data_IF_749686526055
#
_entry.id   IF_749686526055
#
_cell.length_a   1.000
_cell.length_b   1.000
_cell.length_c   1.000
_cell.angle_alpha   90.00
_cell.angle_beta   90.00
_cell.angle_gamma   90.00
#
_symmetry.space_group_name_H-M   'P 1'
#
loop_
_entity.id
_entity.type
_entity.pdbx_description
1 polymer ?
#
# COMPACT_ATOMS: atom_id res chain seq x y z
N UNK A 1 5.65 25.20 -21.24
CA UNK A 1 4.03 25.08 -21.23
C UNK A 1 3.27 24.46 -20.60
N UNK A 2 4.27 23.24 -19.25
CA UNK A 2 2.88 22.17 -18.85
C UNK A 2 3.20 22.61 -17.48
N UNK A 3 4.36 23.70 -17.01
CA UNK A 3 4.71 24.33 -15.76
C UNK A 3 3.72 25.52 -15.86
N UNK A 4 3.18 26.16 -16.72
CA UNK A 4 1.98 27.32 -16.53
C UNK A 4 0.48 26.60 -16.34
N UNK A 5 0.42 25.47 -16.63
CA UNK A 5 -0.44 24.55 -16.53
C UNK A 5 -0.77 24.27 -15.76
N UNK A 6 0.21 23.57 -14.59
CA UNK A 6 0.05 23.27 -13.14
C UNK A 6 -0.40 24.41 -12.28
N UNK A 7 0.33 25.82 -12.76
CA UNK A 7 0.33 27.34 -11.52
C UNK A 7 -1.15 27.21 -12.05
N UNK A 8 -1.89 27.11 -13.17
CA UNK A 8 -3.47 27.48 -13.35
C UNK A 8 -4.27 26.41 -12.82
N UNK A 9 -3.99 25.31 -12.48
CA UNK A 9 -4.32 24.30 -11.33
C UNK A 9 -4.74 24.54 -10.47
N UNK A 10 -4.03 25.34 -9.70
CA UNK A 10 -3.68 25.87 -8.17
C UNK A 10 -5.17 27.00 -8.00
N UNK A 11 -4.98 27.80 -9.10
CA UNK A 11 -6.21 28.77 -8.53
C UNK A 11 -7.80 28.23 -8.76
N UNK A 12 -8.03 27.34 -8.86
CA UNK A 12 -9.63 26.87 -8.32
C UNK A 12 -10.27 26.60 -7.30
N UNK A 13 -9.11 26.13 -6.68
CA UNK A 13 -9.49 25.25 -5.31
C UNK A 13 -10.15 26.01 -4.67
N UNK A 14 -11.64 25.90 -4.98
CA UNK A 14 -12.86 26.29 -3.58
C UNK A 14 -12.62 27.41 -2.40
N UNK A 15 -13.77 27.88 -2.47
CA UNK A 15 -13.36 28.91 -0.97
C UNK A 15 -14.57 28.00 0.19
N UNK A 16 -13.94 26.54 0.67
CA UNK A 16 -14.47 25.94 1.90
C UNK A 16 -13.64 26.63 3.00
N UNK A 17 -14.67 27.12 3.90
CA UNK A 17 -13.89 28.12 5.13
C UNK A 17 -13.55 27.52 5.95
N UNK A 18 -12.29 26.79 5.47
CA UNK A 18 -11.20 26.04 6.62
C UNK A 18 -9.90 26.90 6.61
N UNK A 19 -9.95 27.90 6.87
CA UNK A 19 -8.56 28.80 7.24
C UNK A 19 -7.38 27.85 7.57
N UNK A 20 -6.98 26.99 6.22
CA UNK A 20 -5.43 26.62 6.21
C UNK A 20 -4.63 27.18 7.13
N UNK A 21 -4.38 26.50 8.21
CA UNK A 21 -2.92 26.89 9.12
C UNK A 21 -1.67 27.70 8.12
N UNK A 22 -1.47 28.61 8.48
CA UNK A 22 -0.31 28.94 7.11
C UNK A 22 0.86 28.11 7.42
N UNK A 23 1.38 26.82 6.69
CA UNK A 23 2.84 26.16 6.55
C UNK A 23 3.67 27.10 5.52
N UNK A 24 4.92 26.80 6.30
CA UNK A 24 6.05 27.47 5.03
C UNK A 24 6.70 26.32 4.17
N UNK A 25 5.89 25.22 4.07
CA UNK A 25 5.92 23.63 3.61
C UNK A 25 5.80 23.65 2.33
N UNK A 26 6.72 23.86 1.66
CA UNK A 26 6.50 23.57 -0.55
C UNK A 26 6.85 22.59 -1.09
N UNK A 27 7.45 21.68 -0.92
CA UNK A 27 7.73 20.48 -1.02
C UNK A 27 7.95 18.99 -0.22
N UNK A 28 7.40 18.51 -0.60
CA UNK A 28 7.50 17.08 0.03
C UNK A 28 8.36 16.24 -1.02
N UNK A 29 8.94 14.94 -0.48
CA UNK A 29 9.97 14.51 -1.23
C UNK A 29 8.94 13.21 -0.19
N UNK A 30 8.92 12.03 -1.07
CA UNK A 30 8.49 10.96 -0.47
C UNK A 30 9.33 9.19 -0.87
N UNK A 31 9.24 8.13 -0.25
CA UNK A 31 9.46 6.89 -0.89
C UNK A 31 8.46 6.91 -1.98
N UNK A 32 8.07 6.43 -3.58
CA UNK A 32 6.99 5.89 -3.96
C UNK A 32 7.54 4.68 -4.79
N UNK A 33 7.20 3.84 -4.21
CA UNK A 33 7.45 2.41 -5.61
C UNK A 33 6.57 0.89 -5.31
N UNK A 34 6.79 0.01 -6.26
CA UNK A 34 6.00 -0.80 -6.13
C UNK A 34 5.87 -1.90 -4.75
N UNK A 35 6.44 -1.53 -3.84
CA UNK A 35 6.92 -2.01 -2.45
C UNK A 35 5.96 -1.05 -1.76
N UNK A 36 6.97 -0.09 -1.71
CA UNK A 36 6.72 1.40 -0.94
C UNK A 36 4.99 2.22 -1.43
N UNK A 37 4.13 1.41 -1.95
CA UNK A 37 2.88 1.92 -2.31
C UNK A 37 2.03 2.43 -1.25
N UNK A 38 2.39 3.05 0.13
CA UNK A 38 1.31 3.83 0.61
C UNK A 38 0.66 4.99 0.55
N UNK A 39 1.96 5.84 -0.60
CA UNK A 39 1.24 7.27 -0.44
C UNK A 39 0.34 6.57 -1.96
N UNK A 40 0.08 5.85 -2.50
CA UNK A 40 -0.87 5.81 -3.84
C UNK A 40 -2.39 5.58 -3.08
N UNK A 41 -1.91 5.39 -2.19
CA UNK A 41 -3.70 4.40 -1.53
C UNK A 41 -4.39 5.43 -0.94
N UNK A 42 -5.85 5.09 -0.78
CA UNK A 42 -6.08 6.58 0.05
C UNK A 42 -6.00 5.94 1.65
N UNK A 43 -5.32 6.51 2.16
CA UNK A 43 -5.07 6.39 3.79
C UNK A 43 -5.16 7.96 4.30
N UNK A 44 -5.24 8.86 3.50
CA UNK A 44 -5.35 10.67 4.37
C UNK A 44 -6.88 10.69 4.43
N UNK A 45 -7.77 10.93 5.29
CA UNK A 45 -9.33 11.70 5.44
C UNK A 45 -9.34 12.80 4.97
N UNK A 46 -10.18 13.11 4.09
CA UNK A 46 -10.62 14.35 3.75
C UNK A 46 -12.13 14.91 4.57
N UNK A 47 -12.13 15.44 5.60
CA UNK A 47 -13.65 16.01 6.32
C UNK A 47 -14.46 16.37 5.73
N UNK A 48 -13.99 17.44 3.98
CA UNK A 48 -14.71 18.08 3.40
C UNK A 48 -15.48 16.80 2.69
N UNK A 49 -15.07 15.98 2.39
CA UNK A 49 -15.56 15.57 1.20
C UNK A 49 -16.40 13.91 1.88
N UNK A 50 -15.96 13.93 3.09
CA UNK A 50 -15.81 12.66 4.23
C UNK A 50 -15.26 11.62 3.51
N UNK A 51 -14.41 11.64 2.82
CA UNK A 51 -13.80 10.18 2.10
C UNK A 51 -12.23 10.07 2.35
N UNK A 52 -11.87 9.14 1.75
CA UNK A 52 -10.38 9.05 2.24
C UNK A 52 -9.57 9.14 0.48
N UNK A 53 -8.78 10.07 0.56
CA UNK A 53 -7.50 10.38 -0.45
C UNK A 53 -6.41 9.81 -0.39
N UNK A 54 -5.65 9.89 -1.76
CA UNK A 54 -4.55 9.56 -1.76
C UNK A 54 -3.25 10.88 -1.09
N UNK A 55 -2.42 10.80 -0.73
CA UNK A 55 -1.18 11.75 -0.14
C UNK A 55 -0.97 12.20 -1.61
N UNK A 56 -1.14 12.18 -2.90
CA UNK A 56 -1.20 13.17 -3.47
C UNK A 56 -2.04 13.97 -3.60
N UNK A 57 -3.46 13.49 -3.84
CA UNK A 57 -5.17 14.68 -3.68
C UNK A 57 -4.25 15.56 -2.15
N UNK A 58 -3.71 14.77 -1.23
CA UNK A 58 -4.33 15.97 0.08
C UNK A 58 -2.43 17.04 0.04
N UNK A 59 -1.78 16.65 -0.91
CA UNK A 59 -0.38 17.74 -1.15
C UNK A 59 -0.85 18.43 -2.20
N UNK A 60 -1.69 18.54 -3.14
CA UNK A 60 -2.51 19.26 -4.28
C UNK A 60 -3.19 20.31 -3.16
N UNK A 61 -4.32 19.84 -2.47
CA UNK A 61 -5.19 20.56 -1.02
C UNK A 61 -4.34 21.48 -0.05
N UNK A 62 -3.07 21.10 -0.45
CA UNK A 62 -2.43 22.27 0.41
C UNK A 62 -1.54 22.74 0.03
N UNK A 63 -1.09 23.05 -1.30
CA UNK A 63 -0.21 23.37 -1.94
C UNK A 63 1.40 22.99 -1.93
N UNK A 64 1.77 21.80 -1.57
CA UNK A 64 2.48 21.11 -1.21
C UNK A 64 3.02 20.83 -2.43
N UNK A 65 4.26 20.85 -3.62
CA UNK A 65 4.45 20.21 -4.45
C UNK A 65 4.80 18.90 -3.97
N UNK A 66 4.21 17.68 -4.73
CA UNK A 66 5.47 16.35 -4.31
C UNK A 66 6.21 15.89 -5.22
N UNK A 67 7.17 15.47 -4.57
CA UNK A 67 8.12 14.48 -5.22
C UNK A 67 8.18 13.09 -4.65
N UNK A 68 8.63 12.47 -5.39
CA UNK A 68 8.36 11.01 -5.31
C UNK A 68 10.13 10.70 -5.66
N UNK A 69 10.78 9.33 -4.74
CA UNK A 69 12.03 9.07 -5.23
C UNK A 69 11.68 7.45 -5.22
N UNK A 70 12.65 7.13 -5.69
CA UNK A 70 13.18 5.48 -5.36
C UNK A 70 12.13 4.66 -6.37
N UNK A 71 11.53 5.27 -7.25
CA UNK A 71 11.00 4.18 -8.50
C UNK A 71 11.31 2.67 -8.71
N UNK A 72 12.47 2.51 -8.77
CA UNK A 72 12.76 0.72 -8.71
C UNK A 72 13.13 0.63 -7.69
N UNK A 73 13.27 0.70 -6.14
CA UNK A 73 13.91 0.32 -5.30
C UNK A 73 12.85 -0.97 -5.10
N UNK A 74 11.71 -1.24 -5.93
CA UNK A 74 11.39 -2.79 -5.62
C UNK A 74 11.72 -3.88 -6.13
N UNK A 75 12.44 -3.56 -6.53
CA UNK A 75 13.67 -5.28 -6.79
C UNK A 75 14.34 -5.03 -6.35
N UNK A 76 14.50 -6.21 -4.99
CA UNK A 76 15.12 -7.01 -4.68
C UNK A 76 16.56 -7.23 -5.52
N UNK A 77 17.63 -6.89 -5.73
CA UNK A 77 18.32 -7.85 -6.41
C UNK A 77 18.20 -9.52 -5.51
N UNK A 78 19.01 -10.52 -6.83
CA UNK A 78 18.69 -12.34 -6.26
C UNK A 78 19.64 -11.98 -5.14
N UNK A 79 18.89 -13.12 -4.10
CA UNK A 79 19.57 -13.23 -2.90
C UNK A 79 19.48 -12.53 -1.62
N UNK A 80 19.29 -11.06 -1.69
CA UNK A 80 19.09 -10.00 -0.73
C UNK A 80 17.66 -10.16 0.27
N UNK A 81 17.61 -10.07 1.35
CA UNK A 81 16.56 -10.32 2.61
C UNK A 81 16.51 -8.94 2.54
N UNK A 82 15.35 -8.22 2.87
CA UNK A 82 14.73 -6.49 2.83
C UNK A 82 15.71 -5.98 4.50
N UNK A 83 16.42 -6.74 5.15
CA UNK A 83 17.14 -5.95 5.92
C UNK A 83 18.32 -5.25 5.67
N UNK A 84 19.13 -6.17 4.67
CA UNK A 84 20.91 -5.25 4.10
C UNK A 84 20.52 -5.02 2.69
N UNK A 85 20.11 -3.68 2.38
CA UNK A 85 19.74 -3.08 0.99
C UNK A 85 21.72 -2.34 0.81
N UNK A 86 22.23 -3.85 0.85
CA UNK A 86 23.64 -3.40 1.13
C UNK A 86 24.43 -2.33 -0.49
N UNK A 87 25.29 -1.84 0.30
CA UNK A 87 26.13 -0.57 -0.69
C UNK A 87 26.61 -1.14 -1.87
N UNK A 88 26.44 -2.56 -2.63
CA UNK A 88 27.19 -3.06 -3.70
C UNK A 88 26.44 -2.48 -4.81
N UNK A 89 26.98 -1.54 -5.54
CA UNK A 89 26.02 -0.77 -6.49
C UNK A 89 26.30 -1.78 -7.84
N UNK A 90 25.61 -2.59 -8.30
CA UNK A 90 25.71 -2.85 -9.84
C UNK A 90 24.25 -2.55 -9.96
N UNK A 91 23.85 -1.53 -11.05
CA UNK A 91 22.90 -0.84 -11.67
C UNK A 91 21.99 -1.80 -12.11
N UNK A 92 21.05 -1.44 -11.90
CA UNK A 92 19.62 -2.47 -12.78
C UNK A 92 19.80 -1.85 -13.98
N UNK A 93 20.31 -3.07 -15.22
CA UNK A 93 20.09 -2.63 -16.21
C UNK A 93 18.63 -2.48 -16.64
N UNK A 94 17.91 -1.51 -17.11
CA UNK A 94 16.67 -1.85 -17.97
C UNK A 94 16.67 -2.34 -19.55
N UNK A 95 17.68 -2.53 -19.80
CA UNK A 95 18.09 -3.67 -20.52
C UNK A 95 19.29 -4.80 -19.77
N UNK A 96 18.92 -5.77 -19.37
CA UNK A 96 20.06 -7.22 -19.35
C UNK A 96 18.99 -8.33 -19.79
N UNK A 97 20.11 -8.97 -20.41
CA UNK A 97 19.69 -10.48 -21.17
C UNK A 97 19.78 -11.41 -20.30
N UNK A 98 20.36 -11.56 -18.66
CA UNK A 98 20.34 -12.37 -17.94
C UNK A 98 18.63 -13.05 -17.58
N UNK A 99 18.71 -14.38 -16.95
CA UNK A 99 17.45 -14.80 -16.87
C UNK A 99 17.22 -14.61 -15.64
N UNK A 100 15.69 -13.81 -15.59
CA UNK A 100 14.73 -13.67 -14.54
C UNK A 100 14.48 -14.94 -13.61
N UNK A 101 14.78 -14.82 -12.53
CA UNK A 101 14.59 -15.80 -11.34
C UNK A 101 13.05 -15.57 -11.16
N UNK A 102 12.93 -17.10 -10.81
CA UNK A 102 11.45 -17.45 -10.71
C UNK A 102 10.87 -16.33 -9.71
N UNK A 103 10.86 -15.67 -8.70
CA UNK A 103 10.19 -14.60 -8.04
C UNK A 103 10.15 -13.80 -8.65
N UNK A 104 10.71 -12.95 -9.24
CA UNK A 104 10.83 -11.58 -10.24
C UNK A 104 9.93 -11.90 -11.08
N UNK A 105 10.28 -13.19 -12.10
CA UNK A 105 8.97 -13.78 -13.30
C UNK A 105 7.76 -13.83 -12.85
N UNK A 106 7.82 -14.81 -11.56
CA UNK A 106 6.18 -14.62 -10.69
C UNK A 106 5.75 -13.27 -10.45
N UNK A 107 6.36 -12.26 -9.95
CA UNK A 107 5.91 -10.56 -10.06
C UNK A 107 5.71 -9.68 -10.77
N UNK A 108 6.19 -10.19 -12.51
CA UNK A 108 6.15 -9.79 -13.32
C UNK A 108 4.82 -10.00 -14.02
N UNK A 109 4.39 -11.60 -13.68
CA UNK A 109 3.31 -12.07 -14.40
C UNK A 109 1.91 -11.06 -13.78
N UNK A 110 2.39 -10.96 -12.26
CA UNK A 110 1.06 -10.99 -11.09
C UNK A 110 0.89 -9.25 -12.26
N UNK A 111 2.00 -8.55 -12.44
CA UNK A 111 1.69 -7.35 -13.11
C UNK A 111 1.17 -7.10 -14.16
N UNK A 112 1.52 -7.94 -15.03
CA UNK A 112 1.28 -7.89 -16.49
C UNK A 112 -0.27 -8.71 -16.45
N UNK A 113 -0.56 -9.67 -15.46
CA UNK A 113 -2.31 -10.03 -15.42
C UNK A 113 -3.00 -8.90 -15.17
N UNK A 114 -2.62 -7.74 -14.11
CA UNK A 114 -3.16 -6.77 -13.32
C UNK A 114 -3.72 -6.43 -14.71
N UNK A 115 -2.78 -5.59 -15.39
CA UNK A 115 -2.68 -4.60 -16.43
C UNK A 115 -3.28 -5.11 -17.42
N UNK A 116 -3.24 -6.00 -18.24
CA UNK A 116 -3.68 -6.95 -19.20
C UNK A 116 -5.30 -7.11 -18.60
N UNK A 117 -5.67 -7.37 -17.47
CA UNK A 117 -7.37 -7.52 -16.92
C UNK A 117 -8.01 -6.46 -16.82
N UNK A 118 -6.97 -4.72 -17.01
CA UNK A 118 -7.65 -3.57 -17.13
C UNK A 118 -8.00 -3.33 -18.47
N UNK A 119 -8.03 -4.07 -19.33
CA UNK A 119 -8.44 -3.67 -21.06
C UNK A 119 -7.39 -2.62 -20.98
N UNK A 120 -6.62 -1.66 -20.58
CA UNK A 120 -5.52 -0.74 -20.87
C UNK A 120 -4.33 -1.26 -21.13
N UNK A 121 -4.25 -1.92 -22.56
CA UNK A 121 -2.83 -2.42 -23.33
C UNK A 121 -2.09 -0.66 -23.21
N UNK A 122 -0.81 -0.75 -22.33
CA UNK A 122 0.47 -0.22 -22.35
C UNK A 122 0.35 -0.48 -23.81
N UNK A 123 -0.09 0.61 -24.72
CA UNK A 123 0.80 0.18 -26.13
C UNK A 123 2.47 0.52 -26.27
N UNK A 124 2.88 -0.24 -26.33
CA UNK A 124 4.41 -0.11 -26.60
C UNK A 124 4.37 -0.97 -27.99
N UNK A 125 5.46 0.69 -28.58
CA UNK A 125 5.92 0.25 -30.40
C UNK A 125 6.18 -0.98 -29.90
N UNK A 126 6.14 -1.87 -31.04
CA UNK A 126 6.51 -3.62 -30.86
C UNK A 126 7.60 -4.09 -31.26
N UNK A 127 8.43 -2.75 -31.78
CA UNK A 127 9.59 -3.30 -32.46
C UNK A 127 10.68 -3.04 -32.05
N UNK A 128 10.50 -2.07 -30.47
CA UNK A 128 11.86 -1.53 -29.76
C UNK A 128 11.58 -2.26 -28.40
N UNK A 129 10.53 -2.69 -27.84
CA UNK A 129 9.89 -2.85 -26.52
C UNK A 129 10.05 -4.88 -26.22
N UNK A 130 11.13 -5.15 -25.58
CA UNK A 130 11.41 -6.71 -25.64
C UNK A 130 9.99 -7.26 -24.91
N UNK A 131 9.01 -8.32 -25.73
CA UNK A 131 7.86 -8.59 -25.11
C UNK A 131 8.11 -9.42 -23.76
N UNK A 132 8.71 -9.08 -22.59
CA UNK A 132 9.00 -9.10 -21.19
C UNK A 132 9.45 -7.74 -20.87
N UNK A 133 8.22 -6.86 -20.60
CA UNK A 133 7.98 -5.80 -20.32
C UNK A 133 9.30 -5.84 -18.87
N UNK A 134 10.36 -5.00 -18.48
CA UNK A 134 11.02 -5.24 -17.14
C UNK A 134 10.05 -5.17 -16.23
N UNK A 135 10.40 -5.21 -15.31
CA UNK A 135 9.78 -5.00 -13.76
C UNK A 135 9.79 -3.57 -13.32
N UNK A 136 11.09 -2.93 -13.84
CA UNK A 136 11.34 -1.75 -13.89
C UNK A 136 10.47 -0.64 -14.58
N UNK A 137 10.17 -0.61 -16.13
CA UNK A 137 9.72 -0.21 -16.85
C UNK A 137 8.37 0.03 -16.57
N UNK A 138 7.42 -1.18 -15.71
CA UNK A 138 6.61 -1.02 -15.06
C UNK A 138 6.12 -0.32 -14.25
N UNK A 139 6.98 -0.65 -12.91
CA UNK A 139 7.40 0.44 -11.75
C UNK A 139 7.53 1.87 -12.16
N UNK A 140 8.11 2.31 -13.20
CA UNK A 140 8.24 3.99 -13.08
C UNK A 140 7.11 4.31 -14.09
N UNK A 141 6.06 3.59 -15.00
CA UNK A 141 5.14 3.55 -15.57
C UNK A 141 3.92 3.88 -14.63
N UNK A 142 4.07 2.96 -13.83
CA UNK A 142 2.80 3.28 -12.86
C UNK A 142 2.80 3.88 -11.27
N UNK A 143 4.34 4.19 -11.37
CA UNK A 143 4.33 5.08 -10.25
C UNK A 143 4.29 6.73 -10.56
N UNK A 144 4.44 6.99 -11.46
CA UNK A 144 4.56 8.33 -12.37
C UNK A 144 2.97 8.53 -12.90
N UNK A 145 2.23 7.58 -12.42
CA UNK A 145 0.98 7.68 -13.12
C UNK A 145 0.14 8.02 -11.78
N UNK A 146 0.17 7.97 -10.81
CA UNK A 146 -0.39 8.59 -9.46
C UNK A 146 -0.39 9.82 -9.44
N UNK A 147 -1.80 10.50 -8.93
CA UNK A 147 -2.29 11.80 -9.09
C UNK A 147 -1.45 12.61 -7.61
N UNK A 148 -1.25 14.02 -8.30
CA UNK A 148 -0.22 14.70 -7.15
C UNK A 148 0.85 14.71 -7.09
N UNK A 149 1.42 13.56 -7.58
CA UNK A 149 2.77 13.15 -8.00
C UNK A 149 3.37 14.40 -9.15
N UNK A 150 4.19 15.59 -8.66
CA UNK A 150 4.48 16.30 -9.58
C UNK A 150 5.77 16.07 -10.05
N UNK A 151 6.72 15.21 -10.03
CA UNK A 151 8.28 14.59 -9.86
C UNK A 151 8.51 13.01 -9.44
N UNK A 152 8.78 12.81 -10.29
CA UNK A 152 9.38 11.49 -9.87
C UNK A 152 11.10 11.72 -10.10
N UNK A 153 12.27 11.09 -8.99
CA UNK A 153 13.23 11.06 -8.85
C UNK A 153 14.16 10.00 -9.53
N UNK A 154 14.16 9.94 -10.68
CA UNK A 154 15.11 8.83 -11.15
C UNK A 154 16.37 9.24 -11.39
N UNK A 155 16.97 8.20 -10.32
CA UNK A 155 18.48 8.08 -10.65
C UNK A 155 19.69 7.34 -11.62
N UNK A 156 19.95 8.26 -12.48
CA UNK A 156 20.61 7.44 -13.84
C UNK A 156 22.14 7.97 -13.44
N UNK A 157 22.78 7.30 -13.84
CA UNK A 157 24.35 7.12 -13.68
C UNK A 157 24.70 6.97 -15.15
N UNK A 158 23.99 6.65 -16.44
CA UNK A 158 24.52 6.85 -18.15
C UNK A 158 23.22 7.36 -18.38
N UNK A 159 23.77 7.84 -19.87
CA UNK A 159 23.07 8.64 -21.05
C UNK A 159 21.74 7.64 -21.76
N UNK A 160 22.16 6.66 -21.68
CA UNK A 160 21.61 5.26 -22.39
C UNK A 160 20.26 5.21 -21.06
N UNK A 161 20.30 5.32 -19.76
CA UNK A 161 19.68 4.67 -18.86
C UNK A 161 18.21 5.49 -18.83
N UNK A 162 19.03 7.43 -19.12
CA UNK A 162 18.25 8.29 -19.02
C UNK A 162 17.15 8.49 -20.39
N UNK A 163 17.37 8.19 -21.25
CA UNK A 163 17.03 7.75 -22.34
C UNK A 163 15.76 7.23 -22.94
N UNK A 164 15.99 5.81 -21.74
CA UNK A 164 14.84 4.47 -21.65
C UNK A 164 14.01 5.49 -20.56
N UNK A 165 14.30 5.89 -19.71
CA UNK A 165 13.78 6.55 -18.41
C UNK A 165 12.65 7.15 -19.26
N UNK A 166 13.03 8.63 -19.98
CA UNK A 166 12.45 9.32 -20.68
C UNK A 166 11.62 8.52 -21.77
N UNK A 167 11.88 7.49 -22.52
CA UNK A 167 10.89 6.78 -23.26
C UNK A 167 9.49 6.30 -22.62
N UNK A 168 9.80 5.89 -21.38
CA UNK A 168 8.69 5.16 -20.74
C UNK A 168 8.21 6.57 -20.08
N UNK A 169 8.50 7.77 -19.29
CA UNK A 169 7.47 8.86 -18.79
C UNK A 169 7.06 9.47 -20.19
N UNK A 170 7.53 9.01 -21.28
CA UNK A 170 6.54 9.60 -22.95
C UNK A 170 5.62 8.98 -23.39
N UNK A 171 5.22 7.07 -22.79
CA UNK A 171 4.16 6.59 -22.78
C UNK A 171 2.87 7.53 -22.63
N UNK A 172 1.77 6.39 -23.18
CA UNK A 172 0.43 6.86 -22.73
C UNK A 172 0.50 6.60 -21.21
N UNK A 173 -0.21 7.93 -20.36
CA UNK A 173 -0.41 7.84 -19.13
C UNK A 173 -1.20 6.56 -18.88
N UNK A 174 -1.45 5.57 -17.96
CA UNK A 174 -2.54 4.71 -17.43
C UNK A 174 -3.30 5.99 -16.47
N UNK A 175 -4.22 5.14 -16.31
CA UNK A 175 -5.50 5.77 -14.99
C UNK A 175 -4.78 5.40 -13.85
N UNK A 176 -4.81 6.12 -12.54
CA UNK A 176 -4.35 6.38 -11.47
C UNK A 176 -5.12 5.01 -10.89
N UNK A 177 -5.85 4.57 -11.05
CA UNK A 177 -7.19 3.43 -10.86
C UNK A 177 -6.25 2.06 -10.98
N UNK A 178 -6.14 2.19 -12.23
CA UNK A 178 -5.18 0.92 -12.41
C UNK A 178 -4.07 1.01 -12.01
N UNK A 179 -3.18 2.07 -12.06
CA UNK A 179 -1.96 2.14 -11.55
C UNK A 179 -2.11 1.40 -9.59
N UNK A 180 -2.90 2.06 -9.09
CA UNK A 180 -3.22 1.29 -7.99
C UNK A 180 -3.97 0.08 -8.25
N UNK A 181 -4.42 -0.03 -8.51
CA UNK A 181 -4.64 -1.93 -8.98
C UNK A 181 -3.89 -2.61 -8.94
N UNK A 182 -2.44 -2.14 -9.96
CA UNK A 182 -1.22 -2.84 -10.24
C UNK A 182 -0.25 -3.24 -9.00
N UNK A 183 -0.51 -1.77 -8.20
CA UNK A 183 0.67 -1.42 -7.36
C UNK A 183 -0.40 -2.79 -6.41
N UNK A 184 -1.45 -2.59 -5.76
CA UNK A 184 -2.02 -4.12 -4.79
C UNK A 184 -1.92 -4.99 -5.36
N UNK A 185 -2.10 -5.45 -6.73
CA UNK A 185 -1.70 -7.17 -7.49
C UNK A 185 -0.44 -7.06 -7.01
N UNK A 186 0.52 -6.35 -6.92
CA UNK A 186 2.19 -6.54 -7.09
C UNK A 186 2.42 -6.64 -5.61
N UNK A 187 1.89 -6.20 -4.25
CA UNK A 187 1.88 -6.38 -2.84
C UNK A 187 1.59 -7.61 -2.52
N UNK A 188 0.17 -8.11 -3.29
CA UNK A 188 -0.21 -9.49 -3.44
C UNK A 188 0.72 -10.78 -3.18
N UNK A 189 1.02 -10.66 -4.40
CA UNK A 189 2.47 -11.47 -4.87
C UNK A 189 3.37 -11.61 -4.20
N UNK A 190 4.31 -10.32 -3.86
CA UNK A 190 5.00 -10.36 -2.95
C UNK A 190 4.47 -11.15 -1.73
N UNK A 191 3.69 -10.62 -0.87
CA UNK A 191 3.21 -11.39 0.24
C UNK A 191 2.94 -12.89 0.00
N UNK A 192 2.37 -13.29 -1.18
CA UNK A 192 2.46 -14.65 -1.76
C UNK A 192 3.76 -15.43 -1.19
N UNK A 193 5.16 -14.56 -2.02
CA UNK A 193 6.49 -15.33 -1.83
C UNK A 193 7.26 -15.31 -0.95
N UNK A 194 7.12 -13.61 -0.05
CA UNK A 194 7.82 -13.34 0.86
C UNK A 194 6.79 -13.28 2.28
N UNK A 195 7.52 -14.35 3.23
CA UNK A 195 6.71 -14.18 4.51
C UNK A 195 6.56 -13.23 5.52
N UNK A 196 7.92 -13.15 5.53
CA UNK A 196 8.45 -11.24 6.10
C UNK A 196 8.21 -10.31 5.89
N UNK A 197 8.04 -9.98 4.70
CA UNK A 197 6.91 -9.39 3.57
C UNK A 197 5.27 -9.35 4.47
N UNK A 198 4.73 -10.36 4.31
CA UNK A 198 3.35 -10.39 4.71
C UNK A 198 3.09 -9.95 6.22
N UNK A 199 4.33 -10.51 7.05
CA UNK A 199 4.33 -10.01 8.57
C UNK A 199 4.39 -8.81 8.78
N UNK A 200 5.26 -7.91 8.16
CA UNK A 200 5.89 -6.65 7.93
C UNK A 200 4.29 -5.88 7.92
N UNK A 201 3.81 -5.97 6.49
CA UNK A 201 2.31 -5.64 5.94
C UNK A 201 1.38 -5.63 7.15
N UNK A 202 1.23 -7.17 7.39
CA UNK A 202 0.27 -6.85 8.80
C UNK A 202 0.40 -6.59 9.92
N UNK A 203 1.81 -5.91 9.96
CA UNK A 203 1.73 -5.44 11.95
C UNK A 203 1.76 -3.96 11.34
N UNK A 204 1.65 -3.57 10.21
CA UNK A 204 1.26 -2.34 9.76
C UNK A 204 -0.14 -1.56 9.11
N UNK A 205 -0.82 -3.52 9.35
CA UNK A 205 -2.17 -2.65 9.25
C UNK A 205 -2.74 -2.82 10.55
N UNK A 206 -2.66 -3.92 10.87
CA UNK A 206 -3.27 -4.16 12.72
C UNK A 206 -2.99 -3.18 13.37
N UNK A 207 -1.34 -2.44 13.55
CA UNK A 207 -1.28 -1.57 14.39
C UNK A 207 -2.50 -0.05 14.32
N UNK A 208 -2.97 0.15 13.04
CA UNK A 208 -3.98 1.33 12.23
C UNK A 208 -5.36 0.58 12.60
N UNK A 209 -5.29 -1.14 12.62
CA UNK A 209 -6.87 -1.27 13.04
C UNK A 209 -7.43 -1.29 14.32
N UNK A 210 -6.21 -1.72 15.05
CA UNK A 210 -6.11 -2.01 16.57
C UNK A 210 -6.55 -0.13 17.04
N UNK A 211 -5.73 0.76 16.58
CA UNK A 211 -6.06 2.01 16.95
C UNK A 211 -7.36 2.68 16.12
N UNK A 212 -7.77 2.03 15.16
CA UNK A 212 -9.21 2.21 14.77
C UNK A 212 -10.43 1.69 16.09
N UNK A 213 -10.36 0.57 16.17
CA UNK A 213 -11.24 -0.51 17.19
C UNK A 213 -10.94 0.76 18.45
N UNK A 214 -9.96 1.00 19.10
CA UNK A 214 -10.24 1.64 20.03
C UNK A 214 -10.21 2.52 20.37
N UNK A 215 -10.33 3.80 19.42
CA UNK A 215 -11.30 4.78 18.57
C UNK A 215 -12.48 4.97 18.79
N UNK A 216 -13.06 3.77 18.21
CA UNK A 216 -14.55 3.17 18.09
C UNK A 216 -15.08 3.17 19.69
N UNK A 217 -14.51 2.33 19.90
CA UNK A 217 -14.67 1.92 21.38
C UNK A 217 -14.79 2.80 22.59
N UNK A 218 -13.73 3.90 22.20
CA UNK A 218 -14.38 4.88 23.04
C UNK A 218 -15.54 6.23 22.69
N UNK A 219 -15.22 5.65 21.33
CA UNK A 219 -16.86 6.91 21.02
C UNK A 219 -17.62 6.05 21.15
N UNK A 220 -18.26 5.15 21.41
CA UNK A 220 -19.17 4.21 21.74
C UNK A 220 -19.38 3.91 23.03
N UNK A 221 -18.41 4.18 24.28
CA UNK A 221 -18.69 4.76 25.51
C UNK A 221 -18.60 6.03 25.89
N UNK A 222 -18.28 6.75 25.13
CA UNK A 222 -19.02 8.63 25.13
C UNK A 222 -19.91 8.45 25.01
N UNK A 223 -20.66 8.07 23.83
CA UNK A 223 -21.93 7.80 23.34
C UNK A 223 -23.07 7.14 24.41
N UNK A 224 -22.51 6.35 25.37
CA UNK A 224 -23.62 5.30 26.09
C UNK A 224 -23.63 4.48 25.59
N UNK A 225 -23.13 3.73 24.35
CA UNK A 225 -23.24 2.62 23.77
C UNK A 225 -22.77 1.49 24.48
N UNK A 226 -21.70 1.41 25.63
CA UNK A 226 -21.32 0.67 26.07
C UNK A 226 -22.08 1.55 27.81
N UNK A 227 -23.06 1.00 28.41
CA UNK A 227 -23.62 0.74 29.41
C UNK A 227 -22.76 -0.21 30.64
N UNK A 228 -22.51 -0.08 31.53
CA UNK A 228 -22.08 -0.96 32.28
C UNK A 228 -22.55 -1.90 32.66
N UNK A 229 -22.12 -3.52 31.81
CA UNK A 229 -22.57 -4.88 32.72
C UNK A 229 -23.81 -4.88 33.13
N UNK A 230 -24.95 -5.02 32.23
CA UNK A 230 -25.74 -5.35 31.79
C UNK A 230 -26.25 -6.31 31.45
N UNK A 231 -25.44 -7.88 32.10
CA UNK A 231 -25.63 -9.32 31.60
C UNK A 231 -26.10 -9.65 30.34
N UNK A 232 -25.70 -9.26 29.34
CA UNK A 232 -26.90 -9.45 28.35
C UNK A 232 -26.73 -11.02 28.06
N UNK A 233 -27.65 -11.71 28.61
CA UNK A 233 -28.05 -13.30 28.73
C UNK A 233 -28.58 -13.01 26.93
N UNK A 234 -27.82 -13.36 26.22
CA UNK A 234 -27.93 -14.20 24.63
C UNK A 234 -28.67 -15.39 25.39
N UNK A 235 -30.04 -15.51 24.91
CA UNK A 235 -30.27 -16.62 24.35
C UNK A 235 -30.03 -17.44 23.32
N UNK A 236 -29.33 -18.24 23.47
CA UNK A 236 -28.48 -19.02 22.80
C UNK A 236 -30.15 -20.24 22.19
N UNK A 237 -30.26 -20.34 20.87
CA UNK A 237 -31.26 -21.52 20.56
C UNK A 237 -30.18 -22.26 19.62
N UNK A 238 -30.89 -23.43 19.88
CA UNK A 238 -30.07 -25.18 18.99
C UNK A 238 -30.93 -24.62 17.40
N UNK A 239 -29.80 -24.30 17.09
CA UNK A 239 -30.37 -24.53 15.25
C UNK A 239 -31.04 -25.21 14.38
N UNK A 240 -30.93 -26.22 15.10
CA UNK A 240 -31.90 -27.62 14.42
C UNK A 240 -32.94 -27.44 15.02
N UNK A 241 -33.36 -27.61 16.48
CA UNK A 241 -34.33 -27.52 17.04
C UNK A 241 -35.36 -26.28 17.23
N UNK A 242 -34.49 -25.12 17.27
CA UNK A 242 -35.02 -23.81 17.84
C UNK A 242 -35.32 -23.98 19.02
N UNK A 243 -35.04 -24.72 20.16
CA UNK A 243 -35.13 -24.83 21.57
C UNK A 243 -34.28 -24.10 21.85
N UNK A 244 -34.69 -23.22 23.23
CA UNK A 244 -33.58 -22.22 23.68
C UNK A 244 -32.68 -23.20 24.99
N UNK A 245 -31.80 -23.29 24.37
CA UNK A 245 -30.33 -23.70 24.74
C UNK A 245 -30.43 -23.12 26.58
N UNK A 246 -30.51 -23.53 27.85
CA UNK A 246 -29.96 -23.16 28.73
C UNK A 246 -29.00 -23.34 29.05
N UNK A 247 -28.05 -21.81 29.58
CA UNK A 247 -26.73 -21.96 29.37
C UNK A 247 -26.26 -23.03 30.66
N UNK A 248 -24.93 -23.38 30.13
CA UNK A 248 -24.69 -24.58 30.60
C UNK A 248 -24.16 -24.53 32.38
N UNK A 249 -24.70 -24.99 33.34
CA UNK A 249 -23.80 -24.13 34.52
C UNK A 249 -22.70 -23.96 34.86
N UNK A 250 -22.41 -22.54 34.82
CA UNK A 250 -21.17 -22.65 34.71
C UNK A 250 -20.09 -23.16 35.57
N UNK A 251 -18.98 -24.11 35.09
CA UNK A 251 -18.06 -24.84 35.62
C UNK A 251 -17.51 -24.05 36.86
N UNK A 252 -17.59 -25.12 37.87
CA UNK A 252 -17.29 -24.62 39.18
C UNK A 252 -15.67 -24.60 39.25
N UNK A 253 -14.88 -23.28 38.31
CA UNK A 253 -13.43 -23.13 38.12
C UNK A 253 -12.92 -23.69 39.50
N UNK A 254 -12.91 -23.45 40.64
CA UNK A 254 -12.32 -24.38 41.66
C UNK A 254 -11.96 -25.53 41.83
N UNK A 255 -12.62 -26.30 40.89
CA UNK A 255 -12.80 -28.07 41.32
C UNK A 255 -11.31 -28.45 40.60
N UNK A 256 -10.51 -27.90 40.18
CA UNK A 256 -9.48 -28.20 39.37
C UNK A 256 -7.96 -28.44 39.60
N UNK A 257 -8.12 -28.05 40.79
CA UNK A 257 -6.74 -27.44 41.96
C UNK A 257 -6.58 -29.00 42.60
N UNK A 258 -6.73 -30.10 42.69
CA UNK A 258 -6.77 -30.90 43.79
C UNK A 258 -5.92 -32.11 43.59
N UNK A 259 -5.28 -32.19 42.20
CA UNK A 259 -4.09 -33.07 42.10
C UNK A 259 -2.93 -33.11 41.39
N UNK A 260 -1.61 -33.35 41.99
CA UNK A 260 -0.50 -33.40 41.51
C UNK A 260 1.13 -33.40 41.91
N UNK A 261 0.74 -33.27 43.05
CA UNK A 261 2.50 -33.81 43.46
C UNK A 261 2.89 -35.19 43.75
N UNK A 262 3.30 -35.65 42.82
CA UNK A 262 3.74 -36.53 42.69
C UNK A 262 5.59 -36.41 42.81
N UNK A 263 6.14 -36.61 44.10
CA UNK A 263 7.87 -36.47 43.97
C UNK A 263 8.30 -37.62 43.17
N UNK A 264 9.87 -37.43 43.17
CA UNK A 264 10.24 -38.21 42.09
C UNK A 264 10.91 -39.54 43.21
N UNK A 265 10.94 -40.62 42.23
CA UNK A 265 11.64 -42.01 43.33
C UNK A 265 12.51 -42.42 42.91
N UNK A 266 13.46 -42.53 43.75
CA UNK A 266 15.04 -42.99 43.76
C UNK A 266 15.68 -43.76 43.49
#
# INVERSE_FOLDING_TARGET
DTAKAAAHRAGTASSSGHQMLPHRMRIAQIPLNLVESGPAFPFVYDPEADEQITTGIAAEMNDIYLMTNRPFNAIPPEGIGAGDWGRHNSFFKLVDKTPTSPELAYLSHALHAALTGCQEKLVFDDEDVPTQEKMQVLALAITSAIQGVGTTLVGARTEEYVDDAIKVLNYPKMSEEIAIYAMHAFEVALATISPDYAKLKRSHQLDKVDEMMEQEMEQMEKEGYLQDDEEVVMDIYDPVTGEKLHPLPKADRNASNANGKAGPRN
#
